data_IF_779939692328
#
_entry.id   IF_779939692328
#
_cell.length_a   1.000
_cell.length_b   1.000
_cell.length_c   1.000
_cell.angle_alpha   90.00
_cell.angle_beta   90.00
_cell.angle_gamma   90.00
#
_symmetry.space_group_name_H-M   'P 1'
#
loop_
_entity.id
_entity.type
_entity.pdbx_description
1 polymer ?
#
# COMPACT_ATOMS: atom_id res chain seq x y z
N UNK A 1 31.48 -6.91 5.26
CA UNK A 1 31.61 -6.23 4.29
C UNK A 1 30.71 -7.00 3.18
N UNK A 2 30.78 -8.01 2.92
CA UNK A 2 30.58 -9.13 2.09
C UNK A 2 28.83 -9.48 2.55
N UNK A 3 28.22 -9.61 3.73
CA UNK A 3 26.85 -9.81 4.38
C UNK A 3 25.93 -8.42 3.98
N UNK A 4 26.37 -7.61 4.07
CA UNK A 4 26.27 -6.22 4.34
C UNK A 4 25.45 -6.26 1.97
N UNK A 5 26.63 -6.51 1.39
CA UNK A 5 26.25 -6.33 0.10
C UNK A 5 25.14 -7.71 -0.23
N UNK A 6 25.08 -8.92 0.24
CA UNK A 6 24.31 -9.99 0.02
C UNK A 6 23.07 -9.91 0.94
N UNK A 7 22.95 -9.09 2.24
CA UNK A 7 21.43 -9.13 2.20
C UNK A 7 21.01 -7.97 1.89
N UNK A 8 21.41 -6.94 0.99
CA UNK A 8 21.23 -5.64 0.24
C UNK A 8 20.23 -6.60 -0.98
N UNK A 9 21.06 -6.93 -1.64
CA UNK A 9 20.46 -8.05 -2.90
C UNK A 9 19.60 -9.05 -3.00
N UNK A 10 19.61 -9.92 -2.08
CA UNK A 10 18.64 -10.43 -1.55
C UNK A 10 17.53 -10.07 -0.97
N UNK A 11 17.37 -9.20 -0.08
CA UNK A 11 16.06 -8.20 -0.02
C UNK A 11 15.57 -7.35 -1.56
N UNK A 12 16.28 -6.68 -1.93
CA UNK A 12 16.15 -6.26 -3.10
C UNK A 12 15.29 -7.26 -4.55
N UNK A 13 16.07 -8.24 -4.64
CA UNK A 13 15.25 -9.26 -5.67
C UNK A 13 14.07 -9.67 -4.80
N UNK A 14 13.89 -10.42 -3.62
CA UNK A 14 13.10 -10.91 -2.88
C UNK A 14 11.73 -9.71 -2.79
N UNK A 15 12.35 -8.59 -2.86
CA UNK A 15 11.00 -7.27 -2.12
C UNK A 15 10.39 -7.60 -4.00
N UNK A 16 11.38 -7.31 -4.34
CA UNK A 16 10.72 -7.21 -6.24
C UNK A 16 9.86 -8.40 -6.56
N UNK A 17 10.48 -9.43 -6.34
CA UNK A 17 9.81 -10.35 -7.10
C UNK A 17 8.40 -10.59 -5.81
N UNK A 18 8.28 -10.60 -4.88
CA UNK A 18 6.55 -10.71 -3.82
C UNK A 18 6.21 -9.70 -4.29
N UNK A 19 6.05 -8.13 -4.58
CA UNK A 19 5.86 -6.78 -5.42
C UNK A 19 4.70 -7.49 -6.28
N UNK A 20 5.67 -8.09 -7.81
CA UNK A 20 5.65 -8.94 -8.85
C UNK A 20 4.22 -9.84 -8.79
N UNK A 21 4.08 -10.26 -7.49
CA UNK A 21 2.61 -11.07 -7.92
C UNK A 21 1.57 -10.38 -8.21
N UNK A 22 0.88 -10.90 -8.87
CA UNK A 22 -0.36 -10.34 -9.58
C UNK A 22 -1.58 -10.79 -8.70
N UNK A 23 -1.61 -9.96 -7.66
CA UNK A 23 -2.73 -10.71 -6.89
C UNK A 23 -4.28 -10.57 -7.64
N UNK A 24 -4.84 -9.18 -8.36
CA UNK A 24 -5.97 -9.10 -8.88
C UNK A 24 -6.00 -9.95 -10.20
N UNK A 25 -5.14 -10.29 -11.04
CA UNK A 25 -5.04 -10.73 -12.32
C UNK A 25 -5.12 -12.37 -11.56
N UNK A 26 -4.57 -13.02 -11.02
CA UNK A 26 -5.15 -14.48 -10.53
C UNK A 26 -6.29 -14.79 -9.91
N UNK A 27 -6.58 -13.36 -9.26
CA UNK A 27 -8.46 -13.73 -8.41
C UNK A 27 -9.25 -13.67 -9.83
N UNK A 28 -8.90 -12.52 -10.52
CA UNK A 28 -9.50 -12.17 -11.97
C UNK A 28 -9.63 -13.76 -12.56
N UNK A 29 -8.87 -14.42 -12.70
CA UNK A 29 -8.73 -15.62 -13.44
C UNK A 29 -9.71 -16.64 -12.71
N UNK A 30 -9.33 -16.89 -11.45
CA UNK A 30 -10.08 -17.79 -10.21
C UNK A 30 -11.07 -17.82 -10.32
N UNK A 31 -11.54 -16.24 -10.10
CA UNK A 31 -13.07 -16.50 -9.91
C UNK A 31 -14.19 -16.08 -10.88
N UNK A 32 -13.70 -15.80 -12.33
CA UNK A 32 -14.58 -15.18 -13.28
C UNK A 32 -14.11 -15.52 -14.47
N UNK A 33 -12.62 -16.78 -15.01
CA UNK A 33 -11.98 -16.75 -15.73
C UNK A 33 -11.46 -15.34 -16.76
N UNK A 34 -11.58 -14.02 -16.10
CA UNK A 34 -11.49 -12.60 -16.86
C UNK A 34 -9.86 -12.25 -16.73
N UNK A 35 -9.21 -11.45 -17.32
CA UNK A 35 -8.30 -10.90 -17.05
C UNK A 35 -9.21 -9.05 -16.35
N UNK A 36 -8.87 -8.98 -15.13
CA UNK A 36 -9.22 -8.05 -14.42
C UNK A 36 -8.92 -6.25 -15.39
N UNK A 37 -7.71 -6.73 -15.67
CA UNK A 37 -7.30 -5.17 -16.47
C UNK A 37 -7.92 -5.19 -18.01
N UNK A 38 -8.54 -5.76 -17.92
CA UNK A 38 -9.35 -5.63 -19.53
C UNK A 38 -11.69 -5.17 -19.19
N UNK A 39 -11.53 -5.06 -18.01
CA UNK A 39 -13.02 -4.70 -17.28
C UNK A 39 -12.56 -3.56 -16.19
N UNK A 40 -13.65 -3.32 -15.95
CA UNK A 40 -14.11 -2.14 -15.04
C UNK A 40 -13.22 -0.83 -15.40
N UNK A 41 -12.29 -0.64 -14.60
CA UNK A 41 -11.31 0.50 -14.26
C UNK A 41 -10.02 0.36 -15.16
N UNK A 42 -9.88 -0.81 -15.47
CA UNK A 42 -8.80 -1.46 -16.20
C UNK A 42 -7.40 -1.30 -14.74
N UNK A 43 -7.75 -1.47 -14.03
CA UNK A 43 -6.82 -0.88 -13.12
C UNK A 43 -6.77 -3.01 -12.33
N UNK A 44 -5.46 -3.69 -12.15
CA UNK A 44 -5.27 -4.68 -11.27
C UNK A 44 -5.71 -4.54 -9.91
N UNK A 45 -6.10 -3.50 -9.38
CA UNK A 45 -6.24 -3.37 -7.61
C UNK A 45 -7.68 -3.52 -7.05
N UNK A 46 -7.67 -4.17 -5.68
CA UNK A 46 -8.57 -4.42 -5.25
C UNK A 46 -9.58 -3.84 -5.60
N UNK A 47 -10.07 -2.31 -5.90
CA UNK A 47 -11.04 -2.19 -6.07
C UNK A 47 -12.43 -2.15 -7.54
N UNK A 48 -10.80 -2.59 -8.37
CA UNK A 48 -11.58 -3.13 -9.87
C UNK A 48 -12.00 -4.15 -9.18
N UNK A 49 -11.59 -4.81 -8.66
CA UNK A 49 -12.14 -6.87 -8.44
C UNK A 49 -13.04 -6.55 -7.55
N UNK A 50 -13.24 -5.98 -6.37
CA UNK A 50 -14.55 -5.53 -5.88
C UNK A 50 -15.63 -5.19 -6.44
N UNK A 51 -16.00 -4.11 -7.71
CA UNK A 51 -17.06 -3.70 -8.02
C UNK A 51 -17.03 -4.97 -9.40
N UNK A 52 -16.33 -5.23 -10.05
CA UNK A 52 -16.64 -5.95 -11.42
C UNK A 52 -16.46 -8.00 -11.36
N UNK A 53 -16.20 -7.99 -10.16
CA UNK A 53 -16.03 -9.71 -9.67
C UNK A 53 -17.13 -10.07 -8.06
N UNK A 54 -17.05 -9.34 -7.28
CA UNK A 54 -17.62 -9.27 -6.01
C UNK A 54 -16.99 -8.84 -4.55
N UNK A 55 -17.46 -9.06 -3.70
CA UNK A 55 -17.12 -8.38 -2.39
C UNK A 55 -15.65 -9.11 -1.95
N UNK A 56 -15.93 -10.17 -1.84
CA UNK A 56 -14.86 -11.50 -1.06
C UNK A 56 -13.65 -11.52 -2.28
N UNK A 57 -13.86 -11.79 -3.17
CA UNK A 57 -12.38 -11.47 -4.34
C UNK A 57 -11.47 -10.20 -4.24
N UNK A 58 -12.52 -9.03 -4.10
CA UNK A 58 -11.90 -7.59 -3.78
C UNK A 58 -11.28 -7.34 -2.69
N UNK A 59 -12.22 -8.30 -1.32
CA UNK A 59 -11.21 -8.43 -0.31
C UNK A 59 -9.69 -9.13 -0.28
N UNK A 60 -9.97 -10.27 -1.01
CA UNK A 60 -8.94 -11.12 -1.19
C UNK A 60 -7.54 -10.19 -1.57
N UNK A 61 -7.78 -9.25 -2.78
CA UNK A 61 -7.11 -8.44 -3.36
C UNK A 61 -6.23 -7.76 -2.51
N UNK A 62 -7.19 -7.00 -1.40
CA UNK A 62 -6.91 -5.85 -0.44
C UNK A 62 -5.87 -6.76 0.56
N UNK A 63 -6.20 -7.65 0.56
CA UNK A 63 -5.68 -8.47 1.69
C UNK A 63 -4.31 -8.59 1.74
N UNK A 64 -3.71 -9.61 0.57
CA UNK A 64 -3.17 -10.03 -0.56
C UNK A 64 -1.72 -8.93 -0.81
N UNK A 65 -2.40 -7.83 -1.21
CA UNK A 65 -1.83 -6.53 -2.07
C UNK A 65 -1.31 -5.78 -0.67
N UNK A 66 -1.85 -5.58 0.61
CA UNK A 66 -1.39 -5.19 1.78
C UNK A 66 -0.45 -5.90 2.51
N UNK A 67 -0.41 -7.64 2.83
CA UNK A 67 0.41 -8.10 3.12
C UNK A 67 1.81 -8.37 2.22
N UNK A 68 2.02 -8.43 0.85
CA UNK A 68 2.99 -8.21 0.44
C UNK A 68 3.76 -7.21 0.70
N UNK A 69 3.04 -6.02 0.94
CA UNK A 69 4.05 -4.68 1.08
C UNK A 69 4.98 -5.44 2.95
N UNK A 70 4.14 -5.72 3.55
CA UNK A 70 4.25 -6.57 5.05
C UNK A 70 5.34 -7.47 4.96
N UNK A 71 4.75 -8.71 4.29
CA UNK A 71 6.27 -9.53 4.05
C UNK A 71 7.03 -9.59 3.20
N UNK A 72 7.17 -8.94 2.59
CA UNK A 72 8.53 -8.12 2.31
C UNK A 72 9.59 -7.32 2.83
N UNK A 73 8.74 -6.36 3.87
CA UNK A 73 9.95 -6.01 4.89
C UNK A 73 10.10 -6.83 6.16
N UNK A 74 9.23 -7.83 6.54
CA UNK A 74 9.55 -8.76 7.43
C UNK A 74 10.69 -9.75 6.92
N UNK A 75 10.59 -10.23 5.90
CA UNK A 75 11.72 -10.62 5.29
C UNK A 75 13.04 -10.50 4.95
N UNK A 76 12.40 -9.08 4.57
CA UNK A 76 13.84 -8.49 4.37
C UNK A 76 14.47 -8.28 6.37
N UNK A 77 14.00 -7.69 7.20
CA UNK A 77 14.51 -7.51 8.23
C UNK A 77 14.97 -8.93 8.73
N UNK A 78 14.24 -9.99 8.59
CA UNK A 78 14.91 -11.76 9.19
C UNK A 78 15.87 -11.73 8.15
N UNK A 79 16.22 -11.41 6.87
CA UNK A 79 17.94 -11.57 6.21
C UNK A 79 18.63 -10.64 6.59
N UNK A 80 17.92 -9.42 6.63
CA UNK A 80 19.46 -8.80 7.57
C UNK A 80 19.53 -8.87 8.86
N UNK A 81 18.71 -9.80 10.00
CA UNK A 81 19.46 -9.74 11.26
C UNK A 81 19.66 -11.25 11.83
N UNK A 82 19.59 -12.43 10.53
CA UNK A 82 19.59 -13.51 10.86
C UNK A 82 20.24 -14.73 9.48
N UNK A 83 19.90 -13.92 8.12
CA UNK A 83 20.36 -15.05 7.46
C UNK A 83 22.09 -14.58 7.10
N UNK A 84 21.94 -13.06 6.93
CA UNK A 84 23.06 -12.10 6.35
C UNK A 84 23.42 -10.86 7.67
N UNK A 85 23.35 -11.33 8.84
CA UNK A 85 23.84 -10.45 10.01
C UNK A 85 24.43 -8.92 9.61
N UNK A 86 23.62 -7.66 9.77
CA UNK A 86 24.47 -6.56 9.73
C UNK A 86 24.21 -5.79 10.58
N UNK A 87 25.16 -4.44 10.91
CA UNK A 87 24.72 -3.75 11.90
C UNK A 87 23.45 -2.87 12.19
N UNK A 88 23.09 -2.93 13.29
CA UNK A 88 21.53 -2.97 13.84
C UNK A 88 21.16 -1.24 12.94
N UNK A 89 21.99 -0.20 12.44
CA UNK A 89 21.56 0.87 12.21
C UNK A 89 21.42 0.56 10.81
N UNK A 90 21.56 -0.42 9.65
CA UNK A 90 21.28 -0.55 8.44
C UNK A 90 20.54 -1.24 8.30
N UNK A 91 19.34 -1.73 9.43
CA UNK A 91 18.44 -2.63 8.98
C UNK A 91 17.29 -1.68 8.34
N UNK A 92 16.90 -0.55 9.02
CA UNK A 92 15.84 0.69 8.70
C UNK A 92 16.58 0.54 7.32
N UNK A 93 17.25 1.43 6.98
CA UNK A 93 17.99 1.96 5.59
C UNK A 93 17.58 0.69 4.21
N UNK A 94 17.74 -0.39 4.48
CA UNK A 94 17.51 -1.45 3.87
C UNK A 94 16.12 -2.10 3.73
N UNK A 95 15.19 -2.14 4.65
CA UNK A 95 13.98 -2.08 4.59
C UNK A 95 13.38 -0.55 4.04
N UNK A 96 13.85 0.15 3.86
CA UNK A 96 13.03 1.55 3.33
C UNK A 96 13.32 1.36 1.88
N UNK A 97 14.39 0.76 1.53
CA UNK A 97 14.51 0.61 0.13
C UNK A 97 13.79 -1.12 -0.72
N UNK A 98 13.97 -2.03 0.24
CA UNK A 98 12.66 -3.16 0.31
C UNK A 98 11.05 -2.50 0.02
N UNK A 99 10.77 -1.53 0.85
CA UNK A 99 9.22 -0.74 0.66
C UNK A 99 9.21 -0.15 -0.34
N UNK A 100 9.95 0.74 -0.93
CA UNK A 100 10.33 1.40 -2.67
C UNK A 100 10.24 0.14 -3.48
N UNK A 101 10.98 -0.85 -3.25
CA UNK A 101 10.98 -2.37 -4.07
C UNK A 101 9.83 -3.14 -4.61
N UNK A 102 8.70 -3.01 -3.55
CA UNK A 102 8.01 -3.93 -3.48
C UNK A 102 7.25 -3.57 -4.13
N UNK A 103 6.92 -1.79 -3.92
CA UNK A 103 5.79 -0.88 -4.53
C UNK A 103 5.99 -0.54 -6.21
N UNK A 104 7.32 -0.74 -6.55
CA UNK A 104 7.62 -0.97 -7.81
C UNK A 104 7.34 -2.55 -8.90
N UNK A 105 7.68 -3.28 -7.80
CA UNK A 105 7.08 -4.54 -8.30
C UNK A 105 5.88 -4.80 -8.68
N UNK A 106 4.78 -4.31 -7.99
CA UNK A 106 3.43 -4.50 -7.89
C UNK A 106 2.77 -3.58 -9.36
N UNK A 107 3.60 -2.08 -9.28
CA UNK A 107 3.49 -1.26 -10.29
C UNK A 107 3.90 -1.86 -11.68
N UNK A 108 4.87 -2.40 -11.19
CA UNK A 108 5.72 -2.92 -13.50
C UNK A 108 5.81 -4.16 -12.73
N UNK A 109 5.06 -5.58 -12.95
CA UNK A 109 5.54 -6.64 -12.45
C UNK A 109 5.74 -7.27 -13.12
N UNK A 110 6.72 -8.06 -12.77
CA UNK A 110 7.59 -8.77 -14.42
C UNK A 110 6.49 -9.90 -15.52
N UNK A 111 5.58 -10.73 -14.19
CA UNK A 111 4.67 -11.64 -14.78
C UNK A 111 3.57 -10.96 -15.94
N UNK A 112 3.61 -9.86 -15.89
CA UNK A 112 2.60 -9.68 -16.58
C UNK A 112 3.31 -7.68 -17.46
N UNK A 113 4.52 -8.36 -17.69
CA UNK A 113 4.87 -7.40 -19.07
C UNK A 113 4.89 -6.02 -18.22
N UNK A 114 5.18 -5.90 -17.83
CA UNK A 114 5.15 -4.66 -16.31
C UNK A 114 4.58 -3.70 -16.54
N UNK A 115 2.98 -4.21 -16.67
CA UNK A 115 1.69 -3.44 -16.65
C UNK A 115 1.00 -4.19 -15.23
N UNK A 116 0.89 -2.92 -14.17
CA UNK A 116 0.50 -3.80 -13.10
C UNK A 116 -0.62 -2.91 -12.36
N UNK A 117 -0.41 -2.74 -11.03
CA UNK A 117 -1.76 -1.75 -10.46
C UNK A 117 -1.06 -0.39 -9.92
N UNK A 118 -1.57 0.28 -9.15
CA UNK A 118 -1.04 1.45 -8.50
C UNK A 118 -0.46 1.76 -6.96
N UNK A 119 0.12 0.62 -6.64
CA UNK A 119 0.56 0.43 -5.35
C UNK A 119 0.03 0.95 -4.14
N UNK A 120 -1.28 1.46 -4.07
CA UNK A 120 -1.78 1.91 -3.16
C UNK A 120 -2.16 0.93 -1.59
N UNK A 121 -2.51 -0.19 -2.19
CA UNK A 121 -2.65 -1.28 -1.00
C UNK A 121 -1.29 -1.66 -0.50
N UNK A 122 -0.05 -2.03 -1.51
CA UNK A 122 0.97 -2.40 -0.89
C UNK A 122 2.10 -1.35 -0.04
N UNK A 123 1.75 0.35 -0.39
CA UNK A 123 2.26 1.45 0.44
C UNK A 123 1.70 1.47 1.89
N UNK A 124 0.21 0.85 1.34
CA UNK A 124 -0.11 1.09 2.74
C UNK A 124 0.35 -0.45 4.07
N UNK A 125 0.79 -1.75 3.55
CA UNK A 125 1.04 -2.74 4.07
C UNK A 125 2.92 -2.46 4.70
N UNK A 126 3.30 -1.52 3.26
CA UNK A 126 4.95 -1.15 3.70
C UNK A 126 5.18 -0.16 4.61
N UNK A 127 4.22 1.07 5.21
CA UNK A 127 3.85 2.33 5.84
C UNK A 127 3.36 1.43 7.43
N UNK A 128 2.60 0.63 7.39
CA UNK A 128 1.72 0.26 8.71
C UNK A 128 3.19 -0.62 9.23
N UNK A 129 4.17 -1.30 8.31
CA UNK A 129 5.30 -1.72 9.45
C UNK A 129 6.44 -0.79 9.19
N UNK A 130 6.85 -0.02 8.81
CA UNK A 130 8.03 0.57 9.47
C UNK A 130 7.80 1.73 9.53
N UNK A 131 6.18 2.40 10.14
CA UNK A 131 6.02 3.40 11.09
C UNK A 131 4.66 2.56 11.71
N UNK A 132 4.99 1.98 12.54
CA UNK A 132 4.03 1.29 13.40
C UNK A 132 4.46 1.80 14.92
N UNK A 133 3.48 3.00 15.15
CA UNK A 133 3.15 3.72 16.12
C UNK A 133 3.14 3.24 16.98
N UNK A 134 3.28 2.04 18.09
CA UNK A 134 2.66 1.37 18.92
C UNK A 134 2.77 2.18 20.24
N UNK A 135 1.35 2.46 20.93
CA UNK A 135 0.84 2.53 22.25
C UNK A 135 0.88 1.78 22.84
N UNK A 136 1.48 1.61 24.31
CA UNK A 136 1.38 0.43 25.59
C UNK A 136 -0.10 1.04 26.56
N UNK A 137 -0.77 0.70 25.97
CA UNK A 137 -1.56 0.59 27.31
C UNK A 137 -1.86 -0.54 28.43
N UNK A 138 -1.78 0.21 29.67
CA UNK A 138 -1.75 -0.46 30.88
C UNK A 138 -3.15 -1.03 30.99
N UNK A 139 -3.47 -2.29 31.44
CA UNK A 139 -4.66 -2.87 31.74
C UNK A 139 -3.87 -3.52 32.99
N UNK A 140 -4.36 -3.33 34.15
CA UNK A 140 -3.87 -4.61 35.07
C UNK A 140 -2.34 -4.55 35.28
N UNK A 141 -1.74 -5.76 34.98
CA UNK A 141 -0.36 -6.31 34.96
C UNK A 141 -0.02 -6.56 33.76
N UNK A 142 -0.66 -6.01 32.31
CA UNK A 142 0.11 -6.23 31.22
C UNK A 142 -0.52 -4.99 30.37
N UNK A 143 0.61 -5.10 29.54
CA UNK A 143 0.93 -3.69 28.73
C UNK A 143 0.56 -4.61 27.11
N UNK A 144 -0.32 -3.83 26.42
CA UNK A 144 -1.19 -4.17 25.41
C UNK A 144 -0.52 -3.47 24.33
N UNK A 145 0.04 -3.94 23.13
CA UNK A 145 0.57 -2.82 22.44
C UNK A 145 -0.40 -2.41 21.24
N UNK A 146 -0.81 -1.13 21.39
CA UNK A 146 -1.64 -1.35 19.99
C UNK A 146 -1.07 -0.12 19.12
N UNK A 147 -1.49 -0.57 17.75
CA UNK A 147 -0.88 0.13 16.45
C UNK A 147 -1.70 1.80 16.14
N UNK A 148 -1.60 2.58 16.80
CA UNK A 148 -2.34 3.46 16.94
C UNK A 148 -2.24 4.78 15.77
N UNK A 149 -1.02 4.50 15.30
CA UNK A 149 -1.20 5.12 13.43
C UNK A 149 -1.92 4.32 12.44
N UNK A 150 -1.54 2.73 12.38
CA UNK A 150 -2.70 1.93 11.99
C UNK A 150 -4.29 2.48 12.28
N UNK A 151 -4.61 2.76 13.09
CA UNK A 151 -6.17 2.57 13.61
C UNK A 151 -6.38 3.86 13.56
N UNK A 152 -5.75 4.91 13.35
CA UNK A 152 -6.12 6.46 13.16
C UNK A 152 -6.09 6.48 11.47
N UNK A 153 -5.35 6.05 11.18
CA UNK A 153 -5.27 5.92 9.38
C UNK A 153 -6.39 5.28 9.03
N UNK A 154 -6.94 3.68 9.38
CA UNK A 154 -8.38 3.09 9.23
C UNK A 154 -9.65 4.20 9.76
N UNK A 155 -9.46 4.15 10.76
CA UNK A 155 -10.84 5.47 10.84
C UNK A 155 -10.87 6.79 10.46
N UNK A 156 -9.80 6.98 9.43
CA UNK A 156 -9.74 8.61 8.83
C UNK A 156 -10.02 7.81 7.72
N UNK A 157 -9.55 6.70 7.63
CA UNK A 157 -10.12 6.11 5.70
C UNK A 157 -11.77 5.83 5.71
N UNK A 158 -12.66 5.36 6.72
CA UNK A 158 -13.48 4.78 6.44
C UNK A 158 -14.44 6.82 7.20
N UNK A 159 -13.88 7.28 7.61
CA UNK A 159 -14.81 8.19 8.05
C UNK A 159 -14.86 9.18 6.86
N UNK A 160 -13.55 9.70 5.91
CA UNK A 160 -14.00 10.07 4.72
C UNK A 160 -14.27 9.20 3.40
N UNK A 161 -14.35 7.84 3.48
CA UNK A 161 -15.09 6.93 2.79
C UNK A 161 -17.14 7.12 2.82
N UNK A 162 -17.06 7.16 4.03
CA UNK A 162 -18.29 7.74 4.57
C UNK A 162 -19.09 8.90 4.02
N UNK A 163 -18.40 10.07 4.07
CA UNK A 163 -18.55 11.43 3.37
C UNK A 163 -18.43 11.46 1.83
N UNK A 164 -17.39 10.94 1.31
CA UNK A 164 -17.29 11.27 -0.25
C UNK A 164 -17.85 10.25 -0.61
N UNK A 165 -18.01 8.91 -0.29
CA UNK A 165 -18.25 7.84 -1.21
C UNK A 165 -17.24 7.12 -1.99
N UNK A 166 -15.83 8.00 -2.20
CA UNK A 166 -14.61 7.68 -3.22
C UNK A 166 -13.61 6.89 -2.30
N UNK A 167 -13.47 5.82 -2.52
CA UNK A 167 -12.48 5.29 -1.30
C UNK A 167 -10.99 5.39 -1.66
N UNK A 168 -10.71 5.49 -3.02
CA UNK A 168 -9.63 6.20 -3.41
C UNK A 168 -9.50 7.80 -3.08
N UNK A 169 -9.83 8.36 -3.37
CA UNK A 169 -9.74 9.89 -2.82
C UNK A 169 -9.69 9.92 -0.99
N UNK A 170 -10.53 8.95 -0.29
CA UNK A 170 -9.97 8.78 1.45
C UNK A 170 -9.23 7.83 1.35
N UNK A 171 -8.56 7.17 0.90
CA UNK A 171 -7.08 6.37 1.42
C UNK A 171 -6.12 7.33 0.83
N UNK A 172 -6.59 7.62 0.10
CA UNK A 172 -5.31 9.12 -0.60
C UNK A 172 -4.71 9.79 0.17
N UNK A 173 -5.83 10.27 0.73
CA UNK A 173 -6.05 11.27 2.18
C UNK A 173 -5.41 11.27 3.28
N UNK A 174 -5.72 10.17 3.67
CA UNK A 174 -5.53 9.10 4.99
C UNK A 174 -4.42 8.90 4.89
N UNK A 175 -3.39 8.99 3.93
CA UNK A 175 -2.09 8.14 3.63
C UNK A 175 -1.27 9.58 4.76
N UNK A 176 -1.86 10.46 4.95
CA UNK A 176 -1.02 11.98 5.64
C UNK A 176 -0.91 11.55 7.07
N UNK A 177 -1.66 10.83 7.29
CA UNK A 177 -1.54 10.11 9.01
C UNK A 177 0.33 9.55 8.86
N UNK A 178 0.49 8.85 8.27
CA UNK A 178 1.94 8.31 8.20
C UNK A 178 3.05 8.63 8.72
N UNK A 179 2.99 10.06 7.75
CA UNK A 179 4.17 11.53 7.98
C UNK A 179 3.80 11.93 9.29
N UNK A 180 2.74 12.17 9.53
CA UNK A 180 2.37 12.64 11.00
C UNK A 180 2.56 11.83 12.28
N UNK A 181 2.32 10.69 12.31
CA UNK A 181 2.91 9.75 13.06
C UNK A 181 4.24 9.72 12.86
N UNK A 182 5.11 9.63 11.94
CA UNK A 182 6.67 9.49 11.73
C UNK A 182 6.82 10.83 12.66
N UNK A 183 6.27 11.85 12.44
CA UNK A 183 7.11 13.18 12.59
C UNK A 183 6.93 13.38 14.19
N UNK A 184 5.48 13.44 14.70
CA UNK A 184 5.05 13.74 16.20
C UNK A 184 4.61 12.23 17.15
N UNK A 185 4.86 11.15 16.37
CA UNK A 185 4.96 9.77 17.29
C UNK A 185 5.92 9.59 17.63
N UNK A 186 7.05 9.51 16.28
CA UNK A 186 8.31 8.91 16.29
C UNK A 186 9.61 9.55 16.73
N UNK A 187 9.29 11.19 15.95
CA UNK A 187 10.21 12.22 16.37
C UNK A 187 11.20 11.80 15.36
N UNK A 188 10.87 10.82 14.15
CA UNK A 188 12.10 10.34 13.32
C UNK A 188 11.84 11.11 11.87
N UNK A 189 12.76 12.28 11.68
CA UNK A 189 12.77 13.15 10.26
C UNK A 189 13.38 12.05 9.04
N UNK A 190 13.86 10.71 9.16
CA UNK A 190 14.24 10.26 7.38
C UNK A 190 12.55 9.23 7.35
N UNK A 191 11.86 9.17 8.53
CA UNK A 191 10.96 7.83 8.22
C UNK A 191 9.65 9.12 8.34
N UNK A 192 9.67 10.24 8.30
CA UNK A 192 8.87 11.31 7.98
C UNK A 192 8.80 11.48 6.36
N UNK A 193 10.26 11.67 5.80
CA UNK A 193 10.76 12.30 4.29
C UNK A 193 10.30 10.86 3.56
N UNK A 194 10.28 9.60 4.25
CA UNK A 194 10.18 8.22 3.85
C UNK A 194 8.58 7.96 3.47
N UNK A 195 8.03 8.42 4.24
CA UNK A 195 6.31 8.45 4.45
C UNK A 195 5.80 9.09 3.54
N UNK A 196 6.31 10.65 3.45
CA UNK A 196 5.72 11.36 2.20
C UNK A 196 6.09 10.42 0.71
N UNK A 197 7.32 10.47 0.76
CA UNK A 197 7.87 9.96 -0.47
C UNK A 197 7.12 8.38 -0.94
N UNK A 198 6.37 7.80 -0.43
CA UNK A 198 6.01 6.30 -0.04
C UNK A 198 4.53 6.82 -0.75
N UNK A 199 4.00 8.26 0.28
CA UNK A 199 2.53 8.12 0.20
C UNK A 199 2.14 9.05 -1.19
N UNK A 200 3.35 9.69 -1.86
CA UNK A 200 2.99 10.25 -2.98
C UNK A 200 2.71 9.41 -4.11
N UNK A 201 4.04 8.30 -4.02
CA UNK A 201 3.32 6.97 -5.32
C UNK A 201 2.27 6.56 -5.66
N UNK A 202 1.25 6.24 -5.00
CA UNK A 202 -0.24 5.68 -5.71
C UNK A 202 -0.92 7.23 -6.13
N UNK A 203 -0.48 8.22 -5.70
CA UNK A 203 -1.23 9.66 -5.73
C UNK A 203 -0.76 9.90 -7.44
N UNK A 204 0.94 10.08 -7.76
CA UNK A 204 1.27 9.79 -8.60
C UNK A 204 0.67 8.88 -9.75
N UNK A 205 0.35 8.05 -9.55
CA UNK A 205 -0.14 6.92 -10.52
C UNK A 205 -1.40 6.99 -11.00
N UNK A 206 -1.96 7.78 -9.77
CA UNK A 206 -3.47 8.16 -9.50
C UNK A 206 -4.21 9.05 -10.55
N UNK A 207 -2.88 10.10 -10.85
CA UNK A 207 -2.90 11.12 -11.90
C UNK A 207 -3.65 11.04 -13.19
N UNK A 208 -3.55 10.37 -14.19
CA UNK A 208 -4.31 9.81 -15.56
C UNK A 208 -5.69 9.50 -15.09
N UNK A 209 -5.76 8.72 -14.05
CA UNK A 209 -7.63 8.79 -13.41
C UNK A 209 -8.16 9.68 -13.27
N UNK A 210 -7.64 10.39 -12.51
CA UNK A 210 -7.85 11.73 -11.84
C UNK A 210 -8.39 12.53 -12.74
N UNK A 211 -7.64 13.11 -14.02
CA UNK A 211 -7.55 13.77 -15.54
C UNK A 211 -8.93 12.86 -16.22
N UNK A 212 -9.16 11.74 -16.42
CA UNK A 212 -10.43 11.27 -16.98
C UNK A 212 -11.68 11.64 -15.78
N UNK A 213 -11.70 11.73 -14.71
CA UNK A 213 -12.77 11.89 -13.88
C UNK A 213 -13.05 12.82 -14.11
N UNK A 214 -11.93 13.96 -14.00
CA UNK A 214 -12.28 15.44 -14.04
C UNK A 214 -12.49 16.14 -15.16
N UNK A 215 -12.36 15.28 -16.35
CA UNK A 215 -12.89 15.65 -18.08
C UNK A 215 -14.71 15.10 -17.86
N UNK A 216 -14.76 13.92 -17.04
CA UNK A 216 -16.27 13.10 -17.42
C UNK A 216 -17.02 14.53 -16.07
N UNK A 217 -16.52 15.05 -14.92
CA UNK A 217 -17.29 16.05 -14.28
C UNK A 217 -17.61 17.35 -14.91
N UNK A 218 -17.31 18.01 -15.83
CA UNK A 218 -16.91 18.99 -16.68
C UNK A 218 -16.17 20.23 -16.01
N UNK A 219 -14.94 19.83 -15.31
CA UNK A 219 -13.80 20.35 -14.17
C UNK A 219 -14.65 20.81 -12.87
N UNK A 220 -15.66 20.22 -12.72
CA UNK A 220 -16.28 20.44 -11.60
C UNK A 220 -16.06 19.09 -10.43
N UNK A 221 -15.19 20.17 -9.50
CA UNK A 221 -13.96 19.28 -8.14
C UNK A 221 -15.35 18.86 -7.37
N UNK A 222 -16.51 19.32 -7.50
CA UNK A 222 -17.19 19.34 -6.05
C UNK A 222 -18.17 17.77 -6.81
N UNK A 223 -18.32 17.79 -7.47
CA UNK A 223 -19.41 17.09 -8.59
C UNK A 223 -18.42 15.73 -8.58
N UNK A 224 -17.32 15.62 -8.27
CA UNK A 224 -15.89 14.77 -9.26
C UNK A 224 -15.52 14.00 -7.66
N UNK A 225 -15.61 14.96 -6.39
CA UNK A 225 -15.32 14.38 -5.33
C UNK A 225 -16.61 13.90 -4.62
N UNK A 226 -18.19 14.15 -4.30
CA UNK A 226 -19.02 14.07 -3.35
C UNK A 226 -20.01 13.25 -4.54
N UNK A 227 -20.40 12.21 -4.65
CA UNK A 227 -20.43 11.16 -5.82
C UNK A 227 -21.71 10.57 -5.29
N UNK A 228 -23.39 10.97 -6.01
CA UNK A 228 -24.26 10.07 -5.66
C UNK A 228 -24.39 8.72 -5.36
N UNK A 229 -23.78 7.76 -5.87
CA UNK A 229 -23.77 6.75 -6.69
C UNK A 229 -21.98 5.64 -6.45
N UNK A 230 -21.69 4.61 -5.82
CA UNK A 230 -20.62 4.27 -5.99
C UNK A 230 -20.50 3.63 -6.76
N UNK A 231 -21.40 3.16 -7.66
CA UNK A 231 -21.71 2.58 -8.82
C UNK A 231 -20.99 3.34 -10.55
N UNK A 232 -20.95 5.09 -10.30
CA UNK A 232 -20.76 5.61 -10.75
C UNK A 232 -19.11 6.02 -11.26
N UNK A 233 -18.21 4.62 -10.69
CA UNK A 233 -16.62 5.11 -10.68
C UNK A 233 -15.76 4.17 -11.29
N UNK A 234 -16.77 3.39 -12.57
CA UNK A 234 -16.08 2.40 -13.03
C UNK A 234 -16.49 2.99 -14.63
#
# INVERSE_FOLDING_TARGET
MINIVLAFIVSIVMSYLIGSIPTGYLVGRAFKGVDIRQIGSHNMGAMNTFYTIGFWPGMLVLACDIGKGTVSLLLTFLTASYLFPIPSNLIIPIEMVSGVIVIAGHNFPLFLKFKGGKGGATAIGVLAFIVPWINWINVGTSNIPIPAGDLIFLASFLLLLLITRWATFAYGISFIVFPLVAWFGMHDQGLTIYSVCIALVPILMYIPRLKEILGKSEGNLKRAIFRKNIKDRM
#
